data_IF_270386044631
#
_entry.id   IF_270386044631
#
_cell.length_a   1.000
_cell.length_b   1.000
_cell.length_c   1.000
_cell.angle_alpha   90.00
_cell.angle_beta   90.00
_cell.angle_gamma   90.00
#
_symmetry.space_group_name_H-M   'P 1'
#
loop_
_entity.id
_entity.type
_entity.pdbx_description
1 polymer ?
#
# COMPACT_ATOMS: atom_id res chain seq x y z
N UNK A 1 6.89 -12.61 0.61
CA UNK A 1 6.00 -11.70 1.13
C UNK A 1 5.59 -10.97 2.13
N UNK A 2 5.68 -9.90 2.23
CA UNK A 2 5.45 -9.23 3.81
C UNK A 2 3.50 -8.96 3.70
N UNK A 3 3.11 -9.36 4.54
CA UNK A 3 1.41 -8.48 5.29
C UNK A 3 1.49 -7.81 6.24
N UNK A 4 1.06 -7.01 6.16
CA UNK A 4 0.57 -5.78 6.91
C UNK A 4 -0.61 -5.64 7.30
N UNK A 5 -0.78 -5.84 8.98
CA UNK A 5 -2.45 -5.38 9.15
C UNK A 5 -2.63 -4.28 9.59
N UNK A 6 -3.77 -3.64 8.56
CA UNK A 6 -3.90 -2.15 8.79
C UNK A 6 -4.69 -1.65 10.41
N UNK A 7 -3.85 -0.83 11.12
CA UNK A 7 -4.28 -0.60 11.99
C UNK A 7 -5.23 1.07 12.14
N UNK A 8 -5.84 1.22 13.18
CA UNK A 8 -6.80 1.60 13.10
C UNK A 8 -6.80 3.29 13.07
N UNK A 9 -6.94 3.46 11.82
CA UNK A 9 -6.42 5.44 11.30
C UNK A 9 -5.78 4.94 9.91
N UNK A 10 -4.89 3.84 9.79
CA UNK A 10 -3.80 3.72 8.84
C UNK A 10 -4.82 4.10 7.63
N UNK A 11 -3.82 4.46 6.48
CA UNK A 11 -4.43 4.57 5.23
C UNK A 11 -3.42 4.00 4.42
N UNK A 12 -3.80 3.44 2.90
CA UNK A 12 -2.75 2.71 1.82
C UNK A 12 -1.84 3.96 1.42
N UNK A 13 -2.25 4.75 1.48
CA UNK A 13 -1.10 6.68 1.40
C UNK A 13 -0.03 5.98 2.91
N UNK A 14 -0.45 6.15 4.12
CA UNK A 14 0.69 5.97 5.09
C UNK A 14 0.97 4.82 5.12
N UNK A 15 0.37 3.62 5.06
CA UNK A 15 1.54 2.13 5.02
C UNK A 15 2.09 2.62 3.78
N UNK A 16 1.84 2.72 2.57
CA UNK A 16 2.96 2.91 1.05
C UNK A 16 4.07 3.64 1.69
N UNK A 17 3.94 4.92 2.52
CA UNK A 17 4.86 5.91 2.60
C UNK A 17 6.13 5.00 4.05
N UNK A 18 5.42 4.22 4.98
CA UNK A 18 6.40 3.32 5.77
C UNK A 18 6.99 2.01 5.14
N UNK A 19 6.45 2.16 3.84
CA UNK A 19 7.25 0.49 3.55
C UNK A 19 7.98 1.25 2.04
N UNK A 20 7.87 2.48 1.86
CA UNK A 20 8.21 3.01 1.19
C UNK A 20 8.10 2.39 -0.33
N UNK A 21 7.17 1.95 -0.92
CA UNK A 21 6.48 1.39 -1.78
C UNK A 21 5.49 2.80 -2.75
N UNK A 22 5.02 2.19 -3.57
CA UNK A 22 3.83 2.66 -4.13
C UNK A 22 2.90 2.71 -3.81
N UNK A 23 1.66 3.72 -3.53
CA UNK A 23 0.40 3.93 -3.36
C UNK A 23 -0.28 2.45 -4.60
N UNK A 24 -0.19 2.74 -5.47
CA UNK A 24 -0.74 1.69 -7.16
C UNK A 24 -0.23 0.78 -7.11
N UNK A 25 1.25 0.35 -6.74
CA UNK A 25 1.48 -0.86 -6.59
C UNK A 25 1.19 -1.87 -5.58
N UNK A 26 0.72 -1.02 -3.95
CA UNK A 26 -0.07 -1.74 -3.13
C UNK A 26 -1.39 -2.41 -3.43
N UNK A 27 -2.02 -1.17 -4.58
CA UNK A 27 -3.34 -1.61 -4.91
C UNK A 27 -3.36 -2.28 -5.94
N UNK A 28 -2.52 -2.59 -6.86
CA UNK A 28 -2.20 -3.91 -7.68
C UNK A 28 -2.00 -5.13 -7.21
N UNK A 29 -0.96 -4.97 -6.31
CA UNK A 29 -0.82 -6.42 -5.15
C UNK A 29 -1.92 -6.32 -4.76
N UNK A 30 -2.79 -6.02 -4.68
CA UNK A 30 -3.75 -6.12 -3.20
C UNK A 30 -5.64 -6.50 -4.01
N UNK A 31 -5.64 -5.77 -5.01
CA UNK A 31 -6.70 -5.65 -5.80
C UNK A 31 -7.77 -5.08 -5.46
N UNK A 32 -6.69 -3.34 -4.71
CA UNK A 32 -7.56 -2.38 -3.59
C UNK A 32 -7.98 -1.47 -5.51
N UNK A 33 -9.18 -1.18 -5.45
CA UNK A 33 -9.65 0.10 -6.35
C UNK A 33 -9.91 1.23 -5.29
N UNK A 34 -10.21 1.13 -3.92
CA UNK A 34 -10.19 2.42 -3.52
C UNK A 34 -9.17 2.05 -2.02
N UNK A 35 -8.27 2.90 -2.34
CA UNK A 35 -7.57 3.49 -1.04
C UNK A 35 -8.24 3.42 0.12
N UNK A 36 -9.84 4.06 0.11
CA UNK A 36 -10.95 4.82 1.15
C UNK A 36 -11.43 3.58 1.76
N UNK A 37 -11.32 2.75 1.39
CA UNK A 37 -12.19 1.08 1.49
C UNK A 37 -11.19 0.45 2.40
N UNK A 38 -10.00 1.01 2.28
CA UNK A 38 -9.02 0.10 3.84
C UNK A 38 -9.59 0.21 4.81
N UNK A 39 -9.75 -0.91 5.56
CA UNK A 39 -10.57 -1.32 7.07
C UNK A 39 -9.48 -1.46 8.17
N UNK A 40 -9.34 -1.08 9.23
CA UNK A 40 -8.79 -1.12 10.34
C UNK A 40 -8.82 -2.66 10.67
N UNK A 41 -8.27 -3.54 10.36
CA UNK A 41 -7.71 -4.96 11.03
C UNK A 41 -7.71 -5.75 9.12
N UNK A 42 -7.81 -4.89 8.18
CA UNK A 42 -7.54 -5.87 7.11
C UNK A 42 -6.02 -6.22 6.99
N UNK A 43 -5.61 -7.45 6.34
CA UNK A 43 -4.70 -7.86 5.84
C UNK A 43 -4.23 -7.63 4.69
N UNK A 44 -3.60 -6.79 4.23
CA UNK A 44 -2.61 -6.55 3.14
C UNK A 44 -1.30 -6.76 2.28
N UNK A 45 -1.43 -7.28 1.86
CA UNK A 45 0.25 -7.52 0.83
C UNK A 45 1.11 -6.54 0.60
N UNK A 46 2.24 -6.06 1.09
CA UNK A 46 3.22 -5.22 1.11
C UNK A 46 3.89 -5.78 0.09
N UNK A 47 4.16 -5.57 -1.22
CA UNK A 47 5.33 -6.08 -2.33
C UNK A 47 6.47 -5.33 -2.10
N UNK A 48 7.33 -6.46 -1.86
CA UNK A 48 8.58 -6.22 -1.68
C UNK A 48 9.58 -5.38 -2.92
N UNK A 49 9.05 -4.82 -4.29
CA UNK A 49 9.60 -4.35 -5.11
C UNK A 49 10.19 -2.84 -4.34
N UNK A 50 11.24 -3.15 -3.79
CA UNK A 50 12.17 -1.59 -3.38
C UNK A 50 13.06 -0.98 -4.67
N UNK A 51 12.27 -0.57 -5.29
CA UNK A 51 12.43 -0.26 -6.52
C UNK A 51 11.64 0.86 -6.68
N UNK A 52 12.13 2.46 -6.06
CA UNK A 52 11.42 3.41 -6.43
C UNK A 52 11.36 3.88 -7.78
N UNK A 53 10.89 2.97 -8.81
CA UNK A 53 11.09 3.55 -10.34
C UNK A 53 9.41 3.81 -10.64
N UNK A 54 9.06 4.87 -9.81
CA UNK A 54 7.57 5.85 -10.15
C UNK A 54 8.34 6.95 -9.92
N UNK A 55 8.71 7.85 -10.75
CA UNK A 55 9.25 9.06 -11.32
C UNK A 55 7.90 9.61 -11.27
N UNK A 56 7.71 10.50 -10.92
CA UNK A 56 6.52 11.40 -10.32
C UNK A 56 6.59 12.28 -11.96
N UNK A 57 5.94 11.66 -12.70
CA UNK A 57 6.13 12.89 -13.92
C UNK A 57 4.55 12.95 -14.26
N UNK A 58 4.35 14.09 -14.09
CA UNK A 58 2.77 14.45 -14.86
C UNK A 58 2.10 15.60 -13.82
#
# INVERSE_FOLDING_TARGET
>A
GNTHIVGRGETLTSIAKMYKVAVDELQQANHIEDGRKLQAGQTITIPTSATPTATPAG
#
